data_IF_506604171563
#
_entry.id   IF_506604171563
#
_cell.length_a   1.000
_cell.length_b   1.000
_cell.length_c   1.000
_cell.angle_alpha   90.00
_cell.angle_beta   90.00
_cell.angle_gamma   90.00
#
_symmetry.space_group_name_H-M   'P 1'
#
loop_
_entity.id
_entity.type
_entity.pdbx_description
1 polymer ?
#
# COMPACT_ATOMS: atom_id res chain seq x y z
N UNK A 1 26.86 32.17 -11.09
CA UNK A 1 25.51 31.65 -10.99
C UNK A 1 25.39 30.84 -10.70
N UNK A 2 25.20 31.23 -9.38
CA UNK A 2 25.13 29.78 -8.68
C UNK A 2 23.35 29.07 -8.20
N UNK A 3 22.55 28.27 -8.71
CA UNK A 3 21.69 27.45 -8.58
C UNK A 3 22.01 26.24 -8.02
N UNK A 4 21.45 26.95 -6.18
CA UNK A 4 21.47 26.16 -5.25
C UNK A 4 20.13 25.35 -4.61
N UNK A 5 19.88 24.32 -5.37
CA UNK A 5 19.10 23.44 -5.07
C UNK A 5 19.17 22.74 -3.79
N UNK A 6 18.47 23.43 -2.59
CA UNK A 6 18.55 22.94 -1.63
C UNK A 6 18.33 21.05 -1.68
N UNK A 7 18.99 20.45 -1.25
CA UNK A 7 18.84 18.95 -0.82
C UNK A 7 17.59 18.70 -0.26
N UNK A 8 16.42 18.18 -0.50
CA UNK A 8 15.68 17.65 0.21
C UNK A 8 16.08 16.86 1.42
N UNK A 9 16.16 17.41 2.50
CA UNK A 9 16.13 16.50 3.86
C UNK A 9 15.49 16.00 3.91
N UNK A 10 15.18 14.73 3.51
CA UNK A 10 14.44 13.34 3.95
C UNK A 10 14.80 13.25 5.68
N UNK A 11 14.03 13.93 6.77
CA UNK A 11 14.33 13.94 7.96
C UNK A 11 13.55 12.12 8.31
N UNK A 12 14.52 11.31 7.51
CA UNK A 12 14.02 9.92 8.26
C UNK A 12 14.03 9.96 9.25
N UNK A 13 12.74 10.24 10.08
CA UNK A 13 12.39 9.94 11.40
C UNK A 13 11.38 8.47 11.60
N UNK A 14 11.03 8.28 10.49
CA UNK A 14 10.32 7.03 10.24
C UNK A 14 10.11 6.33 8.67
N UNK A 15 10.70 5.48 7.84
CA UNK A 15 10.52 5.42 6.69
C UNK A 15 9.40 4.99 6.69
N UNK A 16 9.20 5.72 5.48
CA UNK A 16 7.21 5.11 4.24
C UNK A 16 7.90 3.79 3.78
N UNK A 17 6.75 3.24 4.73
CA UNK A 17 7.19 1.62 4.21
C UNK A 17 6.07 1.41 2.69
N UNK A 18 4.89 1.72 2.41
CA UNK A 18 3.91 1.65 1.74
C UNK A 18 4.02 2.42 0.19
N UNK A 19 3.14 1.91 -0.99
CA UNK A 19 2.80 3.39 -1.58
C UNK A 19 2.42 4.57 -0.91
N UNK A 20 3.15 5.74 -1.67
CA UNK A 20 2.73 7.40 -1.10
C UNK A 20 1.40 7.59 -1.64
N UNK A 21 0.58 7.69 -1.25
CA UNK A 21 -0.69 8.29 -1.08
C UNK A 21 -0.85 9.62 -0.46
N UNK A 22 -1.52 11.10 -1.06
CA UNK A 22 -1.85 11.85 -0.40
C UNK A 22 -3.07 12.02 0.36
N UNK A 23 -3.47 10.52 0.90
CA UNK A 23 -5.26 10.66 1.22
C UNK A 23 -4.97 9.95 2.84
N UNK A 24 -5.62 10.66 3.84
CA UNK A 24 -5.74 10.25 4.89
C UNK A 24 -7.13 10.07 5.39
N UNK A 25 -7.39 8.85 6.75
CA UNK A 25 -6.69 8.34 6.87
C UNK A 25 -6.04 7.00 5.65
N UNK A 26 -4.68 6.66 6.31
CA UNK A 26 -3.98 5.83 4.87
C UNK A 26 -3.43 4.57 5.60
N UNK A 27 -3.35 3.37 5.31
CA UNK A 27 -2.10 2.64 5.66
C UNK A 27 -1.52 1.95 4.55
N UNK A 28 -0.04 1.53 5.09
CA UNK A 28 0.72 1.93 4.30
C UNK A 28 1.58 -0.10 4.52
N UNK A 29 1.64 -0.32 3.68
CA UNK A 29 2.61 -1.23 4.25
C UNK A 29 3.57 -1.99 3.13
N UNK A 30 4.69 -2.63 3.07
CA UNK A 30 5.35 -3.36 2.74
C UNK A 30 6.15 -4.69 2.53
N UNK A 31 4.77 -5.54 1.89
CA UNK A 31 4.93 -6.95 1.78
C UNK A 31 5.88 -7.67 0.83
N UNK A 32 6.40 -8.45 1.75
CA UNK A 32 7.58 -9.36 1.41
C UNK A 32 7.04 -10.70 -0.09
N UNK A 33 7.22 -10.56 -1.22
CA UNK A 33 7.09 -11.34 -2.26
C UNK A 33 7.80 -12.56 -2.08
N UNK A 34 7.27 -14.20 -1.95
CA UNK A 34 8.00 -15.35 -2.65
C UNK A 34 7.17 -15.84 -3.26
N UNK A 35 7.85 -15.64 -4.56
CA UNK A 35 6.85 -16.80 -5.83
C UNK A 35 5.41 -15.45 -5.81
N UNK A 36 4.84 -16.58 -6.01
CA UNK A 36 3.31 -15.77 -5.52
C UNK A 36 2.65 -15.79 -4.29
N UNK A 37 3.11 -15.97 -3.20
CA UNK A 37 2.78 -15.41 -1.89
C UNK A 37 3.78 -14.13 -1.17
N UNK A 38 2.75 -13.69 -0.17
CA UNK A 38 2.47 -12.37 0.23
C UNK A 38 2.92 -12.31 1.44
N UNK A 39 3.90 -12.03 2.19
CA UNK A 39 3.98 -12.05 3.63
C UNK A 39 4.12 -10.60 4.09
N UNK A 40 3.09 -10.67 5.33
CA UNK A 40 3.09 -8.95 6.00
C UNK A 40 4.20 -9.32 7.18
N UNK A 41 4.82 -7.77 7.18
CA UNK A 41 5.79 -7.48 8.08
C UNK A 41 5.36 -6.48 8.95
N UNK A 42 4.94 -6.45 9.83
CA UNK A 42 4.68 -5.34 10.92
C UNK A 42 5.77 -4.07 11.07
N UNK A 43 6.79 -4.50 11.29
CA UNK A 43 7.70 -3.67 10.83
C UNK A 43 8.06 -3.00 10.07
N UNK A 44 7.18 -2.91 8.93
CA UNK A 44 7.49 -2.89 7.27
C UNK A 44 5.96 -1.87 7.03
N UNK A 45 4.83 -1.10 8.12
CA UNK A 45 3.92 -0.81 7.79
C UNK A 45 3.60 0.05 8.82
N UNK A 46 2.85 1.14 8.01
CA UNK A 46 2.78 2.31 8.79
C UNK A 46 1.63 3.08 8.69
N UNK A 47 0.63 3.71 9.69
CA UNK A 47 -0.45 4.31 9.79
C UNK A 47 -0.46 5.58 9.63
N UNK A 48 -0.67 6.64 8.57
CA UNK A 48 -0.83 8.14 8.54
C UNK A 48 -2.60 8.66 8.55
N UNK A 49 -2.57 9.30 9.75
CA UNK A 49 -3.71 9.73 9.91
C UNK A 49 -4.13 8.51 11.15
N UNK A 50 -5.46 9.12 11.43
CA UNK A 50 -6.23 8.40 12.24
C UNK A 50 -7.67 7.86 11.59
N UNK A 51 -7.69 6.40 12.16
CA UNK A 51 -8.78 5.87 10.91
C UNK A 51 -9.93 5.74 12.21
N UNK A 52 -11.57 5.59 11.85
CA UNK A 52 -12.43 5.41 12.58
C UNK A 52 -12.19 3.66 12.94
N UNK A 53 -12.55 3.78 14.76
CA UNK A 53 -13.08 2.29 15.21
C UNK A 53 -13.98 1.60 14.05
N UNK A 54 -14.86 2.03 13.26
CA UNK A 54 -15.54 1.25 11.77
C UNK A 54 -14.55 0.57 11.34
N UNK A 55 -13.89 1.45 10.32
CA UNK A 55 -12.35 1.05 9.04
C UNK A 55 -11.75 0.61 9.81
N UNK A 56 -11.09 0.32 10.84
CA UNK A 56 -10.36 -0.57 11.20
C UNK A 56 -10.78 -1.64 11.39
N UNK A 57 -11.86 -2.11 11.89
CA UNK A 57 -12.34 -3.39 12.06
C UNK A 57 -12.92 -3.72 10.91
N UNK A 58 -13.46 -3.26 9.40
CA UNK A 58 -13.39 -2.90 7.90
C UNK A 58 -11.45 -3.58 7.59
N UNK A 59 -10.24 -2.96 8.02
CA UNK A 59 -9.06 -3.41 7.29
C UNK A 59 -8.63 -4.30 8.08
N UNK A 60 -9.00 -4.68 9.39
CA UNK A 60 -8.89 -6.62 9.81
C UNK A 60 -9.90 -7.49 9.08
N UNK A 61 -10.76 -7.04 9.10
CA UNK A 61 -11.72 -7.96 8.01
C UNK A 61 -11.19 -8.41 6.41
N UNK A 62 -10.65 -7.17 5.54
CA UNK A 62 -10.50 -6.86 4.43
C UNK A 62 -8.96 -7.36 4.07
N UNK A 63 -8.15 -6.98 5.17
CA UNK A 63 -6.69 -7.59 4.98
C UNK A 63 -6.59 -8.73 4.52
N UNK A 64 -6.69 -9.79 4.85
CA UNK A 64 -6.60 -10.89 4.26
C UNK A 64 -7.38 -11.46 2.66
N UNK A 65 -8.27 -11.05 2.33
CA UNK A 65 -8.97 -10.85 1.34
C UNK A 65 -8.23 -10.19 0.25
N UNK A 66 -7.89 -9.32 0.56
CA UNK A 66 -6.85 -8.32 -0.19
C UNK A 66 -5.41 -8.73 -0.75
N UNK A 67 -4.75 -9.39 0.39
CA UNK A 67 -3.28 -10.05 0.51
C UNK A 67 -3.86 -11.40 -0.71
N UNK A 68 -4.97 -12.33 -0.47
CA UNK A 68 -5.36 -13.56 -1.30
C UNK A 68 -5.79 -12.77 -2.68
N UNK A 69 -6.52 -11.82 -2.88
CA UNK A 69 -6.16 -11.36 -4.61
C UNK A 69 -5.07 -10.46 -4.83
N UNK A 70 -4.33 -9.95 -4.44
CA UNK A 70 -2.94 -9.91 -4.60
C UNK A 70 -2.21 -10.88 -5.31
N UNK A 71 -1.83 -12.26 -4.25
CA UNK A 71 -1.31 -13.47 -4.45
C UNK A 71 -1.91 -14.17 -5.69
N UNK A 72 -3.60 -14.21 -5.89
CA UNK A 72 -3.99 -14.21 -7.28
C UNK A 72 -3.72 -13.65 -8.59
N UNK A 73 -3.48 -12.20 -8.02
CA UNK A 73 -2.75 -11.28 -9.59
C UNK A 73 -1.41 -11.45 -9.83
N UNK A 74 -0.83 -11.91 -8.78
CA UNK A 74 0.60 -12.48 -9.08
C UNK A 74 0.62 -13.61 -9.71
N UNK A 75 -0.11 -14.46 -9.50
CA UNK A 75 -0.30 -15.73 -10.40
C UNK A 75 -0.81 -15.47 -11.56
N UNK A 76 -2.02 -14.93 -11.89
CA UNK A 76 -2.41 -14.12 -12.98
C UNK A 76 -1.50 -13.59 -13.80
N UNK A 77 -0.63 -12.72 -13.59
CA UNK A 77 0.42 -11.90 -14.08
C UNK A 77 0.07 -10.32 -14.14
N UNK A 78 -1.46 -10.12 -13.59
CA UNK A 78 -1.67 -8.64 -13.61
C UNK A 78 -0.88 -8.19 -12.77
N UNK A 79 -0.81 -8.48 -11.27
CA UNK A 79 0.49 -8.00 -10.75
C UNK A 79 1.90 -8.61 -11.27
N UNK A 80 2.82 -7.59 -11.77
CA UNK A 80 4.29 -8.06 -12.15
C UNK A 80 5.08 -7.65 -11.07
N UNK A 81 5.93 -8.76 -10.83
CA UNK A 81 7.29 -8.05 -9.90
C UNK A 81 8.35 -7.58 -10.85
N UNK A 82 8.28 -7.41 -12.26
CA UNK A 82 9.28 -6.65 -12.59
C UNK A 82 8.48 -5.78 -13.50
N UNK A 83 7.73 -5.32 -13.76
CA UNK A 83 6.93 -4.29 -14.38
C UNK A 83 6.11 -3.58 -13.20
N UNK A 84 6.17 -2.34 -13.20
CA UNK A 84 5.81 -1.22 -11.94
C UNK A 84 3.80 -1.28 -12.97
N UNK A 85 3.06 -1.31 -12.16
CA UNK A 85 1.81 -1.64 -12.21
C UNK A 85 0.99 -1.38 -11.19
N UNK A 86 0.45 -0.22 -10.95
CA UNK A 86 -0.40 0.10 -10.25
C UNK A 86 -2.23 -0.67 -10.31
N UNK A 87 -2.31 -1.70 -9.15
CA UNK A 87 -3.46 -2.46 -8.90
C UNK A 87 -4.57 -1.66 -7.85
N UNK A 88 -5.93 -1.56 -8.36
CA UNK A 88 -6.93 -0.71 -7.30
C UNK A 88 -7.93 -2.01 -6.72
N UNK A 89 -8.06 -2.40 -5.82
CA UNK A 89 -9.08 -3.23 -5.03
C UNK A 89 -9.61 -2.60 -4.12
N UNK A 90 -11.00 -3.41 -4.16
CA UNK A 90 -12.52 -2.90 -3.24
C UNK A 90 -12.52 -3.58 -2.07
N UNK A 91 -12.55 -3.82 -0.91
CA UNK A 91 -13.02 -4.74 0.20
C UNK A 91 -13.95 -3.85 1.23
N UNK A 92 -14.44 -4.18 1.75
CA UNK A 92 -15.02 -3.40 3.15
C UNK A 92 -15.23 -2.00 3.15
N UNK A 93 -15.90 -1.25 1.96
CA UNK A 93 -15.51 0.50 2.04
C UNK A 93 -14.42 0.76 1.85
N UNK A 94 -12.96 -0.12 1.47
CA UNK A 94 -11.74 0.41 1.87
C UNK A 94 -11.37 0.44 0.11
N UNK A 95 -10.62 0.95 -0.18
CA UNK A 95 -9.85 0.89 -1.79
C UNK A 95 -8.39 0.78 -0.82
N UNK A 96 -7.72 -0.28 -1.75
CA UNK A 96 -6.53 -0.34 -1.49
C UNK A 96 -5.67 -0.65 -3.00
N UNK A 97 -4.54 0.16 -2.95
CA UNK A 97 -4.11 0.27 -4.10
C UNK A 97 -2.54 -0.71 -3.72
N UNK A 98 -2.55 -1.28 -4.58
CA UNK A 98 -0.97 -2.48 -4.76
C UNK A 98 -0.18 -2.03 -6.05
N UNK A 99 1.54 -1.71 -5.71
CA UNK A 99 2.12 -2.17 -6.96
C UNK A 99 3.41 -2.98 -6.83
N UNK A 100 4.00 -3.30 -7.44
CA UNK A 100 5.35 -4.27 -7.41
C UNK A 100 6.47 -2.87 -7.05
N UNK A 101 6.13 -1.85 -7.63
CA UNK A 101 7.46 -0.96 -8.53
C UNK A 101 8.59 -1.59 -9.18
N UNK A 102 8.16 -2.82 -9.99
CA UNK A 102 9.55 -3.16 -10.41
C UNK A 102 10.77 -3.78 -9.20
N UNK A 103 10.21 -4.07 -8.36
CA UNK A 103 11.50 -4.36 -7.04
C UNK A 103 11.64 -5.82 -6.68
N UNK A 104 11.21 -6.32 -8.00
CA UNK A 104 11.50 -7.97 -7.99
C UNK A 104 11.41 -8.64 -6.68
N UNK A 105 11.00 -8.25 -5.59
CA UNK A 105 10.16 -8.97 -4.36
C UNK A 105 9.67 -8.14 -3.25
N UNK A 106 8.83 -7.11 -3.85
CA UNK A 106 8.09 -6.31 -2.51
C UNK A 106 6.67 -6.01 -3.08
N UNK A 107 5.74 -6.02 -2.85
CA UNK A 107 4.53 -5.41 -3.18
C UNK A 107 4.25 -4.53 -2.47
N UNK A 108 4.24 -3.05 -2.73
CA UNK A 108 3.86 -2.00 -2.12
C UNK A 108 2.35 -1.12 -1.83
N UNK A 109 2.00 -1.50 -0.61
CA UNK A 109 0.33 -0.92 -0.41
C UNK A 109 -0.15 0.02 0.21
N UNK A 110 -1.01 1.06 -0.38
CA UNK A 110 -1.65 1.78 0.25
C UNK A 110 -3.54 1.30 0.50
N UNK A 111 -3.89 0.70 1.48
CA UNK A 111 -5.34 1.26 2.00
C UNK A 111 -5.82 2.21 2.74
N UNK A 112 -7.31 2.83 1.90
CA UNK A 112 -7.60 4.13 2.69
C UNK A 112 -9.14 3.91 2.46
N UNK A 113 -10.34 4.85 3.25
CA UNK A 113 -11.84 4.66 3.51
C UNK A 113 -11.69 4.51 2.04
N UNK A 114 -13.00 4.82 1.27
CA UNK A 114 -13.18 4.86 0.38
C UNK A 114 -14.30 6.49 0.44
N UNK A 115 -14.14 7.45 -0.44
CA UNK A 115 -14.62 8.17 -0.03
C UNK A 115 -16.08 8.14 0.04
N UNK A 116 -16.50 9.05 1.07
CA UNK A 116 -18.19 8.91 0.92
C UNK A 116 -18.69 9.82 -0.46
N UNK A 117 -19.34 9.27 -0.96
CA UNK A 117 -20.04 10.06 -2.02
C UNK A 117 -21.40 10.92 -1.56
N UNK A 118 -21.03 12.61 -1.16
CA UNK A 118 -21.74 13.01 -0.91
C UNK A 118 -22.29 13.20 -2.63
N UNK A 119 -23.53 12.78 -2.47
CA UNK A 119 -24.67 13.57 -3.46
C UNK A 119 -25.49 14.47 -2.84
#
# INVERSE_FOLDING_TARGET
MSNTIPPVNHDIAAPWWGLKRDITPCFGARLVQESNRLHYLNDRASITGTFSDADLRHLDQAFPLLLKQLELMLLSGELNPRHQHCVTLYAKGLICEADSLGSHGYVYLAIYPTPATTE
#
